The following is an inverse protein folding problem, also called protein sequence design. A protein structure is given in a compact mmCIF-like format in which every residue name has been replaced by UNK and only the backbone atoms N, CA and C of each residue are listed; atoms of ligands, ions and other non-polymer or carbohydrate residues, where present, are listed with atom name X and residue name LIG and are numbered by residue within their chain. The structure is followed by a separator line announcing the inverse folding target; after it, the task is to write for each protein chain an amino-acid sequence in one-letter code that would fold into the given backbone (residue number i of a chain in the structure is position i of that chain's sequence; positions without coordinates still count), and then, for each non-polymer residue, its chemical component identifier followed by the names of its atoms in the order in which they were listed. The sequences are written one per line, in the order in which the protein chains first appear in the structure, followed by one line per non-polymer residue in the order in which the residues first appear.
data_IF_386168530295
#
_entry.id   IF_386168530295
#
_cell.length_a   1.000
_cell.length_b   1.000
_cell.length_c   1.000
_cell.angle_alpha   90.00
_cell.angle_beta   90.00
_cell.angle_gamma   90.00
#
_symmetry.space_group_name_H-M   'P 1'
#
loop_
_entity.id
_entity.type
_entity.pdbx_description
1 polymer ?
#
# COMPACT_ATOMS: atom_id res chain seq x y z
N UNK A 1 -15.92 -4.42 -40.15
CA UNK A 1 -14.65 -3.46 -39.19
C UNK A 1 -15.09 -3.00 -38.87
N UNK A 2 -14.93 -2.49 -37.03
CA UNK A 2 -16.08 -1.87 -35.97
C UNK A 2 -15.66 -0.21 -36.21
N UNK A 3 -16.77 0.59 -36.04
CA UNK A 3 -17.19 1.82 -36.05
C UNK A 3 -15.81 2.62 -34.69
N UNK A 4 -14.73 2.25 -34.47
CA UNK A 4 -14.49 3.29 -33.30
C UNK A 4 -14.89 4.40 -33.14
N UNK A 5 -15.64 4.34 -32.05
CA UNK A 5 -16.12 5.35 -31.27
C UNK A 5 -15.59 6.30 -31.62
N UNK A 6 -16.25 7.76 -31.79
CA UNK A 6 -15.06 8.97 -31.35
C UNK A 6 -14.64 9.08 -29.98
N UNK A 7 -15.18 8.65 -29.37
CA UNK A 7 -14.39 8.48 -27.70
C UNK A 7 -13.57 8.21 -27.51
N UNK A 8 -13.36 6.86 -28.16
CA UNK A 8 -12.50 5.96 -27.95
C UNK A 8 -11.21 6.15 -28.87
N UNK A 9 -11.20 7.14 -30.07
CA UNK A 9 -10.02 7.54 -30.43
C UNK A 9 -9.72 8.69 -29.59
N UNK A 10 -10.63 9.92 -29.16
CA UNK A 10 -10.67 10.77 -28.74
C UNK A 10 -9.83 10.14 -26.96
N UNK A 11 -10.28 9.46 -26.47
CA UNK A 11 -9.18 8.90 -25.08
C UNK A 11 -7.89 8.27 -25.39
N UNK A 12 -7.86 7.63 -26.74
CA UNK A 12 -6.49 7.56 -27.05
C UNK A 12 -5.22 8.18 -27.65
N UNK A 13 -6.24 9.49 -27.83
CA UNK A 13 -5.29 10.75 -28.14
C UNK A 13 -4.60 11.50 -26.53
N UNK A 14 -5.98 11.51 -26.30
CA UNK A 14 -5.55 12.87 -24.80
C UNK A 14 -4.79 11.00 -23.67
N UNK A 15 -4.96 9.87 -23.86
CA UNK A 15 -4.09 9.12 -22.94
C UNK A 15 -2.38 8.66 -23.87
N UNK A 16 -2.40 9.06 -24.95
CA UNK A 16 -1.07 9.10 -25.71
C UNK A 16 0.06 10.92 -25.16
N UNK A 17 -1.17 11.51 -25.49
CA UNK A 17 -0.74 13.19 -24.82
C UNK A 17 0.07 13.01 -23.66
N UNK A 18 -0.81 12.41 -22.73
CA UNK A 18 -0.23 12.27 -20.96
C UNK A 18 1.42 11.60 -21.42
N UNK A 19 0.61 10.53 -21.61
CA UNK A 19 2.17 9.71 -21.93
C UNK A 19 3.37 10.15 -22.13
N UNK A 20 3.39 10.62 -23.57
CA UNK A 20 4.54 11.86 -24.11
C UNK A 20 4.70 12.53 -22.69
N UNK A 21 3.61 13.42 -22.30
CA UNK A 21 3.81 14.48 -21.24
C UNK A 21 4.85 13.91 -20.01
N UNK A 22 4.21 12.93 -19.10
CA UNK A 22 5.43 11.91 -18.44
C UNK A 22 6.45 11.01 -18.90
N UNK A 23 7.11 10.64 -19.46
CA UNK A 23 7.99 10.57 -20.36
C UNK A 23 8.65 11.23 -20.82
N UNK A 24 8.55 12.57 -21.06
CA UNK A 24 9.23 13.72 -20.96
C UNK A 24 10.28 14.02 -19.87
N UNK A 25 10.24 13.82 -18.82
CA UNK A 25 10.54 13.57 -17.71
C UNK A 25 12.61 13.22 -18.24
N UNK A 26 12.44 12.21 -18.75
CA UNK A 26 13.33 11.71 -19.32
C UNK A 26 14.77 12.66 -20.02
N UNK A 27 14.17 13.97 -20.05
CA UNK A 27 15.24 15.05 -20.76
C UNK A 27 15.08 16.07 -19.70
N UNK A 28 14.91 15.96 -18.81
CA UNK A 28 15.13 17.01 -17.33
C UNK A 28 12.99 17.82 -17.21
N UNK A 29 13.27 17.77 -15.86
CA UNK A 29 12.05 18.74 -15.29
C UNK A 29 11.88 19.52 -16.07
N UNK A 30 10.72 19.24 -16.78
CA UNK A 30 10.00 20.31 -17.94
C UNK A 30 8.50 21.01 -17.47
N UNK A 31 8.37 21.74 -17.91
CA UNK A 31 6.71 21.89 -18.16
C UNK A 31 5.52 21.37 -18.31
N UNK A 32 5.70 20.29 -19.04
CA UNK A 32 5.10 19.26 -19.34
C UNK A 32 4.70 18.22 -18.71
N UNK A 33 5.86 17.84 -17.80
CA UNK A 33 5.73 16.47 -16.89
C UNK A 33 5.17 17.26 -15.71
N UNK A 34 5.49 18.51 -15.44
CA UNK A 34 4.72 18.95 -13.96
C UNK A 34 3.51 19.16 -14.12
N UNK A 35 2.71 19.66 -15.23
CA UNK A 35 1.52 19.79 -15.66
C UNK A 35 0.63 17.99 -15.50
N UNK A 36 1.37 17.48 -16.06
CA UNK A 36 1.03 15.88 -15.94
C UNK A 36 0.99 15.38 -14.52
N UNK A 37 1.69 15.39 -13.76
CA UNK A 37 2.10 15.26 -12.93
C UNK A 37 1.66 15.73 -11.76
N UNK A 38 0.85 16.98 -11.71
CA UNK A 38 -0.16 17.74 -10.96
C UNK A 38 -1.64 17.18 -11.44
N UNK A 39 -2.03 17.13 -12.70
CA UNK A 39 -3.21 16.51 -13.11
C UNK A 39 -3.39 15.28 -12.61
N UNK A 40 -2.67 14.58 -12.58
CA UNK A 40 -2.71 13.19 -11.87
C UNK A 40 -3.00 13.04 -10.12
N UNK A 41 -1.94 14.03 -9.65
CA UNK A 41 -2.14 14.33 -8.46
C UNK A 41 -3.91 14.87 -8.08
N UNK A 42 -4.14 15.60 -9.01
CA UNK A 42 -5.00 16.20 -8.38
C UNK A 42 -6.53 15.43 -8.77
N UNK A 43 -6.63 14.35 -10.02
CA UNK A 43 -7.72 13.33 -10.11
C UNK A 43 -7.73 12.36 -8.87
N UNK A 44 -6.78 12.17 -8.10
CA UNK A 44 -5.99 10.88 -7.57
C UNK A 44 -6.68 11.55 -5.99
N UNK A 45 -6.34 12.83 -5.64
CA UNK A 45 -6.73 13.65 -4.64
C UNK A 45 -8.35 13.94 -4.66
N UNK A 46 -8.97 14.18 -5.93
CA UNK A 46 -10.30 14.62 -6.34
C UNK A 46 -11.17 13.32 -5.61
N UNK A 47 -10.39 11.78 -6.29
CA UNK A 47 -10.88 10.45 -6.48
C UNK A 47 -11.64 10.66 -4.74
N UNK A 48 -10.18 10.37 -4.54
CA UNK A 48 -9.95 10.08 -2.96
C UNK A 48 -11.14 11.10 -1.51
N UNK A 49 -11.20 12.27 -2.11
CA UNK A 49 -12.03 13.05 -1.50
C UNK A 49 -13.76 13.10 -1.89
N UNK A 50 -13.81 12.26 -3.17
CA UNK A 50 -14.93 12.12 -3.28
C UNK A 50 -15.99 10.83 -2.25
N UNK A 51 -15.14 9.61 -2.69
CA UNK A 51 -14.91 8.67 -1.47
C UNK A 51 -15.37 8.75 -0.10
N UNK A 52 -14.26 9.87 0.14
CA UNK A 52 -14.59 10.43 1.56
C UNK A 52 -15.54 11.47 1.90
N UNK A 53 -16.06 12.26 0.99
CA UNK A 53 -17.51 12.56 0.64
C UNK A 53 -18.60 11.95 1.17
N UNK A 54 -18.55 10.46 0.13
CA UNK A 54 -19.96 9.82 -0.66
C UNK A 54 -20.08 8.75 1.16
N UNK A 55 -18.67 8.11 0.95
CA UNK A 55 -18.51 7.11 2.44
C UNK A 55 -18.41 7.55 3.55
N UNK A 56 -18.19 8.94 4.08
CA UNK A 56 -18.15 9.29 5.17
C UNK A 56 -18.38 10.39 5.80
N UNK A 57 -18.16 11.38 5.03
CA UNK A 57 -18.84 12.74 6.10
C UNK A 57 -19.71 12.53 4.88
N UNK A 58 -20.81 12.95 4.06
CA UNK A 58 -22.31 12.64 3.79
C UNK A 58 -22.72 11.71 4.96
N UNK A 59 -22.70 10.17 4.98
CA UNK A 59 -23.51 9.38 5.54
C UNK A 59 -22.88 9.36 7.39
N UNK A 60 -21.99 9.86 7.93
CA UNK A 60 -21.19 10.51 8.82
C UNK A 60 -21.98 11.48 9.61
N UNK A 61 -21.96 12.56 9.02
CA UNK A 61 -22.21 14.23 9.58
C UNK A 61 -23.40 14.46 8.67
N UNK A 62 -23.61 14.68 7.62
CA UNK A 62 -24.60 15.15 7.05
C UNK A 62 -26.14 14.38 6.90
N UNK A 63 -26.42 12.91 6.40
CA UNK A 63 -27.24 12.77 6.92
C UNK A 63 -28.18 12.39 8.07
N UNK A 64 -27.24 12.07 9.22
CA UNK A 64 -27.84 11.95 10.27
C UNK A 64 -28.39 13.98 11.12
N UNK A 65 -27.61 14.47 10.34
CA UNK A 65 -28.11 15.95 10.69
C UNK A 65 -29.54 16.62 10.43
N UNK A 66 -29.44 16.12 9.03
CA UNK A 66 -31.00 16.55 7.94
C UNK A 66 -31.58 15.91 8.36
N UNK A 67 -31.94 14.36 8.88
CA UNK A 67 -33.02 13.27 9.21
C UNK A 67 -33.35 13.39 10.41
N UNK A 68 -32.69 13.78 11.25
CA UNK A 68 -33.28 13.90 12.67
C UNK A 68 -32.98 15.54 13.22
N UNK A 69 -32.73 16.50 12.57
CA UNK A 69 -32.66 17.33 12.92
C UNK A 69 -32.57 18.25 14.42
N UNK A 70 -32.85 19.14 14.71
CA UNK A 70 -32.48 20.15 15.82
C UNK A 70 -33.18 18.70 17.15
N UNK A 71 -34.54 17.64 16.87
CA UNK A 71 -35.09 16.74 17.58
C UNK A 71 -34.33 15.96 17.81
N UNK A 72 -33.16 15.53 17.24
CA UNK A 72 -32.31 14.17 17.40
C UNK A 72 -31.50 14.64 18.67
N UNK A 73 -30.66 16.36 18.81
CA UNK A 73 -29.97 16.45 20.13
C UNK A 73 -31.14 15.87 21.29
N UNK A 74 -32.38 15.72 21.35
CA UNK A 74 -32.82 15.63 22.55
C UNK A 74 -33.04 14.14 23.31
N UNK A 75 -32.60 13.31 22.11
CA UNK A 75 -32.50 11.85 22.48
C UNK A 75 -30.75 11.40 22.40
N UNK A 76 -30.94 11.09 23.99
CA UNK A 76 -29.75 10.43 24.57
C UNK A 76 -29.03 9.29 23.52
N UNK A 77 -30.26 8.53 22.76
CA UNK A 77 -29.25 7.69 21.88
C UNK A 77 -28.40 8.10 20.32
N UNK A 78 -28.61 9.83 20.31
CA UNK A 78 -28.76 10.60 18.91
C UNK A 78 -27.15 11.17 19.79
N UNK A 79 -27.47 11.18 20.42
CA UNK A 79 -25.63 12.33 21.13
C UNK A 79 -24.19 11.69 20.22
N UNK A 80 -24.13 10.74 20.06
CA UNK A 80 -22.89 9.66 19.37
C UNK A 80 -22.85 9.77 18.03
N UNK A 81 -23.92 9.81 17.23
CA UNK A 81 -23.82 10.05 16.12
C UNK A 81 -24.00 11.63 15.51
N UNK A 82 -24.63 12.24 15.86
CA UNK A 82 -24.91 13.99 15.82
C UNK A 82 -23.78 14.42 16.77
N UNK A 83 -24.06 14.61 18.01
CA UNK A 83 -23.05 15.68 18.48
C UNK A 83 -21.98 15.82 18.93
N UNK A 84 -21.20 14.24 18.91
CA UNK A 84 -19.95 14.19 18.90
C UNK A 84 -18.97 13.97 17.70
N UNK A 85 -18.94 13.87 16.19
CA UNK A 85 -18.86 13.99 14.94
C UNK A 85 -18.66 15.18 14.66
N UNK A 86 -19.63 16.37 15.24
CA UNK A 86 -19.78 17.86 14.64
C UNK A 86 -19.01 18.72 15.72
N UNK A 87 -18.99 18.07 17.02
CA UNK A 87 -17.89 18.60 18.17
C UNK A 87 -16.34 18.27 17.56
N UNK A 88 -16.54 17.44 17.58
CA UNK A 88 -14.93 17.15 17.12
C UNK A 88 -14.41 17.48 15.87
N UNK A 89 -15.47 18.37 14.87
CA UNK A 89 -14.89 18.96 13.35
C UNK A 89 -15.28 20.24 14.06
N UNK A 90 -15.58 20.62 15.15
CA UNK A 90 -15.94 22.12 15.73
C UNK A 90 -14.67 22.43 16.19
N UNK A 91 -14.20 21.54 16.77
CA UNK A 91 -12.77 21.85 18.03
C UNK A 91 -11.58 21.81 16.89
N UNK A 92 -11.84 21.09 15.81
CA UNK A 92 -10.61 20.89 14.57
C UNK A 92 -10.60 22.25 13.74
N UNK A 93 -11.70 23.02 13.85
CA UNK A 93 -11.68 24.14 13.22
C UNK A 93 -10.79 25.06 13.87
N UNK A 94 -11.16 25.22 15.28
CA UNK A 94 -10.46 26.10 15.63
C UNK A 94 -8.52 26.16 16.00
N UNK A 95 -8.10 25.40 15.48
CA UNK A 95 -7.31 25.55 14.93
C UNK A 95 -6.03 26.42 13.87
N UNK A 96 -7.51 26.96 13.01
CA UNK A 96 -7.44 28.28 12.24
C UNK A 96 -6.61 29.28 12.85
N UNK A 97 -7.07 29.44 14.16
CA UNK A 97 -6.40 30.77 14.68
C UNK A 97 -5.47 30.20 15.67
N UNK A 98 -4.10 30.95 15.87
CA UNK A 98 -3.40 30.44 16.64
C UNK A 98 -3.40 31.07 18.72
N UNK A 99 -4.73 31.40 18.80
CA UNK A 99 -5.11 31.88 19.58
C UNK A 99 -6.11 30.35 20.25
N UNK A 100 -6.57 29.84 19.78
CA UNK A 100 -7.81 28.41 20.01
C UNK A 100 -6.89 27.39 20.01
N UNK A 101 -5.67 27.15 19.20
CA UNK A 101 -5.23 25.93 18.59
C UNK A 101 -5.20 25.13 20.32
N UNK A 102 -5.27 25.55 21.14
CA UNK A 102 -4.66 24.21 22.15
C UNK A 102 -6.37 23.13 22.48
N UNK A 103 -7.47 23.54 21.82
CA UNK A 103 -8.79 23.01 21.87
C UNK A 103 -8.72 22.05 20.94
N UNK A 104 -7.94 22.34 19.83
CA UNK A 104 -7.89 20.92 19.12
C UNK A 104 -7.06 19.99 19.27
N UNK A 105 -6.25 20.06 20.17
CA UNK A 105 -5.39 18.56 20.79
C UNK A 105 -6.13 17.49 20.56
N UNK A 106 -7.91 17.31 20.98
CA UNK A 106 -8.21 15.87 21.23
C UNK A 106 -8.77 15.17 19.35
N UNK A 107 -9.58 15.90 18.97
CA UNK A 107 -9.37 15.73 17.75
C UNK A 107 -8.06 15.22 17.22
N UNK A 108 -7.17 15.94 17.40
CA UNK A 108 -5.83 15.42 16.47
C UNK A 108 -5.29 14.19 17.07
N UNK A 109 -5.30 13.78 18.47
CA UNK A 109 -4.72 13.01 18.74
C UNK A 109 -5.72 11.98 18.37
N UNK A 110 -7.26 11.97 18.49
CA UNK A 110 -7.66 10.72 17.68
C UNK A 110 -7.73 10.46 16.35
N UNK A 111 -6.93 11.79 15.82
CA UNK A 111 -6.66 11.03 13.98
C UNK A 111 -5.48 10.05 14.30
N UNK A 112 -4.74 10.73 14.57
CA UNK A 112 -3.47 10.33 14.91
C UNK A 112 -3.35 8.82 15.65
N UNK A 113 -4.25 8.74 16.67
CA UNK A 113 -4.37 7.61 17.08
C UNK A 113 -5.10 6.73 16.75
N UNK A 114 -5.89 6.54 16.16
CA UNK A 114 -7.15 6.07 15.27
C UNK A 114 -6.41 5.75 13.36
N UNK A 115 -5.50 6.50 13.01
CA UNK A 115 -4.79 6.23 12.00
C UNK A 115 -3.15 5.50 12.07
N UNK A 116 -2.64 5.40 13.69
CA UNK A 116 -1.80 4.59 14.40
C UNK A 116 -2.84 3.29 14.18
N UNK A 117 -3.49 2.87 14.66
CA UNK A 117 -4.19 2.00 14.83
C UNK A 117 -4.71 1.13 13.55
N UNK A 118 -5.23 2.15 12.42
CA UNK A 118 -5.40 1.55 11.21
C UNK A 118 -4.49 1.17 10.55
N UNK A 119 -3.13 1.34 10.32
CA UNK A 119 -1.86 1.13 9.79
C UNK A 119 -0.71 -0.08 11.11
N UNK A 120 -1.33 0.04 12.27
CA UNK A 120 -0.42 -1.08 12.66
C UNK A 120 -1.56 -2.19 12.57
N UNK A 121 -2.73 -1.91 12.65
CA UNK A 121 -3.73 -3.30 12.64
C UNK A 121 -3.92 -3.79 10.81
N UNK A 122 -3.70 -2.39 10.34
CA UNK A 122 -4.00 -3.50 8.58
C UNK A 122 -2.48 -3.59 8.45
N UNK A 123 -1.11 -3.79 9.06
CA UNK A 123 -0.19 -4.46 8.43
C UNK A 123 0.01 -5.84 9.08
N UNK A 124 -0.77 -5.71 10.83
CA UNK A 124 -1.25 -7.48 11.34
C UNK A 124 -1.75 -8.20 10.39
N UNK A 125 -3.09 -7.66 9.70
CA UNK A 125 -4.14 -8.49 9.16
C UNK A 125 -3.99 -8.25 8.09
N UNK A 126 -3.77 -7.27 7.17
CA UNK A 126 -3.06 -7.06 5.46
C UNK A 126 -1.72 -7.96 5.45
N UNK A 127 -1.24 -7.90 6.07
CA UNK A 127 0.08 -8.22 5.55
C UNK A 127 0.49 -9.53 6.29
N UNK A 128 0.88 -8.92 7.99
CA UNK A 128 1.67 -10.63 8.75
C UNK A 128 0.91 -11.75 8.84
N UNK A 129 -0.54 -11.73 9.30
CA UNK A 129 -1.21 -12.74 9.15
C UNK A 129 -1.30 -13.38 8.08
N UNK A 130 -1.70 -12.98 7.04
CA UNK A 130 -1.94 -13.84 5.64
C UNK A 130 -0.45 -14.05 5.17
N UNK A 131 0.49 -13.56 5.17
CA UNK A 131 1.89 -13.75 4.92
C UNK A 131 2.41 -15.30 5.75
N UNK A 132 1.81 -14.97 7.39
CA UNK A 132 2.61 -16.72 8.31
C UNK A 132 1.44 -17.46 7.68
N UNK A 133 0.36 -17.33 7.09
CA UNK A 133 -0.56 -18.33 6.74
C UNK A 133 -0.10 -18.79 5.56
N UNK A 134 0.13 -17.94 4.44
CA UNK A 134 0.64 -18.54 3.66
C UNK A 134 2.01 -19.41 3.38
N UNK A 135 2.83 -18.71 4.06
CA UNK A 135 4.16 -19.44 4.21
C UNK A 135 3.91 -20.81 5.06
N UNK A 136 2.98 -21.24 5.90
CA UNK A 136 2.21 -22.62 6.44
C UNK A 136 1.67 -23.26 5.55
N UNK A 137 0.81 -22.58 4.31
CA UNK A 137 0.28 -23.59 3.40
C UNK A 137 1.14 -23.78 2.43
N UNK A 138 1.97 -22.98 2.17
CA UNK A 138 3.72 -23.68 1.02
C UNK A 138 4.20 -24.87 1.31
N UNK A 139 3.87 -25.46 3.16
CA UNK A 139 4.26 -26.42 3.13
C UNK A 139 3.57 -27.83 3.11
N UNK A 140 1.88 -27.35 2.84
CA UNK A 140 0.75 -28.60 2.39
C UNK A 140 0.95 -28.95 0.83
N UNK A 141 0.95 -30.22 0.20
CA UNK A 141 1.25 -30.69 -0.61
C UNK A 141 0.07 -30.58 -1.43
N UNK A 142 -1.07 -30.25 -0.73
CA UNK A 142 -2.83 -30.04 -1.32
C UNK A 142 -2.77 -29.15 -2.09
N UNK A 143 -2.45 -27.92 -1.53
CA UNK A 143 -2.48 -26.80 -1.62
C UNK A 143 -1.13 -26.05 -2.99
N UNK A 144 0.19 -26.83 -2.68
CA UNK A 144 1.25 -26.59 -3.74
C UNK A 144 1.30 -27.58 -5.13
N UNK A 145 0.79 -28.68 -4.63
CA UNK A 145 0.82 -29.66 -5.81
C UNK A 145 0.22 -29.32 -7.30
N UNK A 146 -1.35 -28.81 -7.20
CA UNK A 146 -1.70 -28.51 -8.30
C UNK A 146 -1.08 -27.44 -9.14
N UNK A 147 -0.87 -26.29 -8.47
CA UNK A 147 0.24 -25.39 -9.18
C UNK A 147 1.28 -25.60 -9.65
N UNK A 148 2.75 -26.68 -8.89
CA UNK A 148 3.39 -26.93 -9.56
C UNK A 148 3.97 -28.31 -10.00
N UNK A 149 3.03 -28.93 -10.11
CA UNK A 149 3.06 -30.68 -10.19
C UNK A 149 4.28 -31.52 -9.56
N UNK A 150 4.57 -31.05 -8.46
CA UNK A 150 5.82 -31.48 -7.66
C UNK A 150 5.20 -32.45 -6.37
N UNK A 151 5.03 -33.94 -7.15
CA UNK A 151 4.62 -35.35 -6.16
C UNK A 151 5.50 -35.60 -5.54
N UNK A 152 6.88 -35.61 -6.11
CA UNK A 152 8.08 -36.37 -5.50
C UNK A 152 9.15 -35.93 -4.55
N UNK A 153 10.55 -36.18 -4.89
CA UNK A 153 11.73 -36.36 -4.31
C UNK A 153 11.68 -34.61 -4.63
N UNK A 154 11.26 -33.77 -5.19
CA UNK A 154 11.65 -32.51 -5.92
C UNK A 154 11.20 -31.43 -4.53
N UNK A 155 9.66 -31.93 -4.35
CA UNK A 155 8.39 -31.56 -2.77
C UNK A 155 9.58 -31.50 -2.00
N UNK A 156 10.11 -33.07 -1.40
CA UNK A 156 10.85 -32.96 -0.09
C UNK A 156 12.11 -31.99 -0.46
N UNK A 157 12.71 -32.41 -1.35
CA UNK A 157 13.70 -30.73 -1.55
C UNK A 157 13.14 -29.26 -0.78
N UNK A 158 12.48 -29.04 -1.96
CA UNK A 158 11.53 -27.50 -1.54
C UNK A 158 11.48 -27.41 -0.17
N UNK A 159 10.32 -28.08 0.58
CA UNK A 159 10.50 -28.05 2.13
C UNK A 159 11.37 -28.10 2.75
N UNK A 160 12.32 -28.82 2.85
CA UNK A 160 13.68 -28.73 3.27
C UNK A 160 13.99 -27.55 3.00
N UNK A 161 14.67 -26.93 1.66
CA UNK A 161 15.19 -25.57 1.35
C UNK A 161 14.11 -24.44 2.14
N UNK A 162 12.83 -24.66 1.94
CA UNK A 162 11.87 -23.54 2.68
C UNK A 162 11.88 -23.41 4.26
N UNK A 163 11.97 -24.06 5.12
CA UNK A 163 11.82 -24.68 6.19
C UNK A 163 13.56 -24.33 6.75
N UNK A 164 14.69 -24.29 6.36
CA UNK A 164 15.70 -23.93 6.32
C UNK A 164 16.17 -22.66 6.07
N UNK A 165 15.35 -22.04 5.29
CA UNK A 165 15.52 -20.75 4.60
C UNK A 165 14.80 -19.81 6.18
N UNK A 166 13.76 -20.25 6.37
CA UNK A 166 12.99 -19.63 7.34
C UNK A 166 12.69 -19.58 8.55
N UNK A 167 13.58 -21.28 8.76
CA UNK A 167 14.45 -21.38 10.39
C UNK A 167 15.60 -20.22 10.50
N UNK A 168 16.50 -20.36 9.23
CA UNK A 168 18.00 -19.64 9.36
C UNK A 168 17.70 -17.91 9.21
N UNK A 169 16.32 -17.64 8.45
CA UNK A 169 15.97 -16.08 8.14
C UNK A 169 15.65 -15.28 9.60
N UNK A 170 14.75 -16.17 10.11
CA UNK A 170 14.31 -15.97 11.69
C UNK A 170 15.33 -16.17 12.92
N UNK A 171 16.18 -16.87 12.66
CA UNK A 171 17.54 -17.31 13.46
C UNK A 171 18.03 -15.74 13.42
N UNK A 172 18.63 -15.55 12.31
CA UNK A 172 19.15 -13.96 12.01
C UNK A 172 18.62 -12.84 12.61
N UNK A 173 17.17 -12.71 12.36
CA UNK A 173 16.62 -11.22 13.36
C UNK A 173 16.51 -11.85 14.69
N UNK A 174 17.12 -12.10 15.55
CA UNK A 174 16.88 -12.47 16.99
C UNK A 174 17.19 -10.92 17.21
N UNK A 175 15.98 -10.50 17.42
CA UNK A 175 16.56 -9.13 18.38
C UNK A 175 16.86 -9.20 20.68
N UNK A 176 16.91 -10.62 20.70
CA UNK A 176 16.54 -11.06 22.28
C UNK A 176 18.35 -11.24 22.35
N UNK A 177 19.53 -11.34 21.96
CA UNK A 177 20.82 -11.53 22.29
C UNK A 177 21.18 -10.25 23.05
N UNK A 178 21.29 -10.62 24.40
CA UNK A 178 21.81 -9.23 25.22
C UNK A 178 23.67 -8.78 24.79
N UNK A 179 23.91 -8.14 24.24
CA UNK A 179 25.49 -7.62 23.84
C UNK A 179 26.16 -8.04 25.26
N UNK A 180 26.63 -9.43 25.15
CA UNK A 180 27.98 -9.49 26.01
C UNK A 180 28.50 -8.44 26.15
N UNK A 181 29.23 -8.35 27.17
CA UNK A 181 30.43 -6.54 27.47
C UNK A 181 31.19 -7.05 26.32
N UNK A 182 32.04 -8.42 26.50
CA UNK A 182 33.59 -8.16 25.22
C UNK A 182 32.84 -7.95 23.70
N UNK A 183 31.99 -7.14 23.19
CA UNK A 183 31.35 -6.75 21.89
C UNK A 183 31.13 -8.47 20.90
N UNK A 184 31.70 -9.16 21.23
CA UNK A 184 30.85 -10.44 20.47
C UNK A 184 29.60 -11.31 21.33
N UNK A 185 28.71 -11.09 20.69
CA UNK A 185 27.20 -12.41 20.68
C UNK A 185 27.87 -13.32 21.40
N UNK A 186 28.06 -14.26 22.60
CA UNK A 186 28.08 -15.63 22.99
C UNK A 186 26.76 -16.33 22.15
N UNK A 187 27.55 -16.67 20.75
CA UNK A 187 26.41 -17.57 20.00
C UNK A 187 27.18 -18.84 19.76
N UNK A 188 26.54 -20.17 19.94
CA UNK A 188 26.94 -21.43 19.94
C UNK A 188 27.63 -21.39 18.40
N UNK A 189 28.42 -21.90 18.11
CA UNK A 189 29.19 -22.06 16.43
C UNK A 189 28.28 -22.26 15.95
N UNK A 190 26.99 -23.59 15.97
CA UNK A 190 25.69 -23.86 15.50
C UNK A 190 25.38 -22.67 15.05
N UNK A 191 24.90 -21.53 16.06
CA UNK A 191 24.08 -20.63 15.59
C UNK A 191 24.67 -19.36 14.44
N UNK A 192 26.13 -19.32 14.95
CA UNK A 192 26.42 -18.31 13.97
C UNK A 192 26.28 -19.00 12.33
N UNK A 193 26.62 -20.26 12.30
CA UNK A 193 26.43 -20.76 10.87
C UNK A 193 24.92 -20.50 10.42
N UNK A 194 23.76 -20.98 11.03
CA UNK A 194 22.86 -20.54 10.79
C UNK A 194 22.35 -19.11 10.45
N UNK A 195 22.98 -18.20 11.21
CA UNK A 195 22.89 -16.60 10.64
C UNK A 195 23.33 -16.45 9.56
N UNK A 196 24.49 -17.39 9.43
CA UNK A 196 25.58 -16.40 7.82
C UNK A 196 24.26 -17.30 6.66
N UNK A 197 23.42 -18.46 6.86
CA UNK A 197 22.80 -18.76 5.86
C UNK A 197 21.41 -18.00 5.84
N UNK A 198 20.97 -17.51 6.60
CA UNK A 198 19.89 -16.35 7.00
C UNK A 198 20.33 -15.31 6.37
N UNK A 199 21.54 -14.98 6.38
CA UNK A 199 21.94 -13.81 5.79
C UNK A 199 21.94 -13.48 4.00
N UNK A 200 22.41 -14.54 4.32
CA UNK A 200 22.48 -15.16 2.71
C UNK A 200 21.20 -15.18 1.66
N UNK A 201 19.76 -15.95 2.47
CA UNK A 201 18.82 -15.92 2.34
C UNK A 201 18.00 -14.58 2.00
N UNK A 202 18.36 -13.98 2.90
CA UNK A 202 17.94 -12.41 2.60
C UNK A 202 18.65 -11.46 2.00
N UNK A 203 19.29 -11.54 1.90
CA UNK A 203 20.39 -11.15 0.15
C UNK A 203 20.07 -11.65 -0.98
N UNK A 204 19.31 -12.57 -1.29
CA UNK A 204 19.03 -13.49 -2.28
C UNK A 204 17.48 -12.75 -2.79
N UNK A 205 17.06 -13.04 -1.73
CA UNK A 205 15.03 -12.49 -1.14
C UNK A 205 15.24 -10.73 -1.82
N UNK A 206 16.24 -10.37 -1.62
CA UNK A 206 16.28 -8.78 -1.96
C UNK A 206 16.70 -8.67 -3.13
N UNK A 207 17.52 -9.45 -3.87
CA UNK A 207 18.30 -9.27 -4.91
C UNK A 207 16.91 -9.77 -5.90
N UNK A 208 16.44 -10.78 -5.52
CA UNK A 208 15.35 -10.93 -6.75
C UNK A 208 14.34 -9.98 -6.51
N UNK A 209 13.70 -9.22 -5.88
CA UNK A 209 13.22 -8.13 -5.47
C UNK A 209 12.91 -7.18 -6.36
N UNK A 210 14.45 -6.53 -6.16
CA UNK A 210 15.19 -5.68 -6.65
C UNK A 210 15.03 -5.85 -8.40
N UNK A 211 15.37 -7.02 -9.05
CA UNK A 211 15.55 -7.34 -10.15
C UNK A 211 14.32 -7.96 -11.03
N UNK A 212 12.97 -8.19 -10.17
CA UNK A 212 12.00 -7.96 -10.24
C UNK A 212 11.06 -6.91 -10.52
N UNK A 213 11.65 -5.67 -9.43
CA UNK A 213 11.22 -4.42 -9.81
C UNK A 213 11.65 -3.45 -10.80
N UNK A 214 13.18 -3.89 -11.39
CA UNK A 214 13.92 -3.28 -12.29
C UNK A 214 12.88 -3.90 -13.49
N UNK A 215 12.65 -5.36 -14.20
CA UNK A 215 11.83 -6.05 -14.79
C UNK A 215 10.77 -5.52 -15.29
N UNK A 216 10.00 -5.29 -14.30
CA UNK A 216 8.51 -4.55 -14.28
C UNK A 216 8.85 -3.08 -14.55
N UNK A 217 9.59 -2.37 -14.25
CA UNK A 217 10.01 -1.04 -14.67
C UNK A 217 10.03 -1.05 -16.14
N UNK A 218 10.68 -2.19 -16.69
CA UNK A 218 11.43 -2.35 -18.31
C UNK A 218 10.54 -2.43 -18.87
N UNK A 219 9.53 -3.88 -18.51
CA UNK A 219 8.34 -3.86 -19.18
C UNK A 219 7.00 -2.91 -19.20
N UNK A 220 6.89 -2.16 -18.36
CA UNK A 220 5.90 -0.66 -18.23
C UNK A 220 6.51 0.00 -19.49
N UNK A 221 8.12 0.49 -19.25
CA UNK A 221 8.23 1.12 -20.21
C UNK A 221 7.92 1.16 -21.59
N UNK A 222 8.45 -0.47 -21.94
CA UNK A 222 7.95 -0.85 -23.05
C UNK A 222 6.76 -0.75 -23.77
N UNK A 223 5.63 -1.02 -22.87
CA UNK A 223 4.21 -1.06 -22.69
C UNK A 223 3.92 0.38 -23.23
N UNK A 224 4.68 1.47 -22.15
CA UNK A 224 4.31 2.48 -22.91
C UNK A 224 4.84 3.30 -24.33
N UNK A 225 5.95 2.76 -24.86
CA UNK A 225 6.67 2.78 -25.93
C UNK A 225 5.81 2.02 -27.39
N UNK A 226 5.33 1.00 -26.76
CA UNK A 226 4.31 0.10 -28.20
C UNK A 226 2.91 0.67 -27.73
N UNK A 227 2.46 1.24 -26.93
CA UNK A 227 0.89 1.89 -26.93
C UNK A 227 1.00 3.23 -27.71
N UNK A 228 2.52 3.82 -27.17
CA UNK A 228 2.50 5.20 -28.63
C UNK A 228 2.64 4.92 -30.10
N UNK A 229 3.29 3.68 -30.05
CA UNK A 229 3.46 3.15 -31.65
C UNK A 229 2.49 2.48 -32.14
N UNK A 230 1.74 2.28 -31.33
CA UNK A 230 0.11 1.35 -32.41
C UNK A 230 -0.77 2.75 -32.44
N UNK A 231 -1.20 3.73 -31.20
CA UNK A 231 -1.50 4.90 -31.42
C UNK A 231 -1.35 5.78 -32.34
N UNK A 232 -0.30 5.83 -33.14
CA UNK A 232 0.30 6.88 -34.13
C UNK A 232 0.15 5.92 -35.49
N UNK A 233 0.32 4.72 -35.49
CA UNK A 233 -0.35 3.79 -36.34
C UNK A 233 -1.60 3.68 -36.72
N UNK A 234 -2.51 3.95 -35.45
CA UNK A 234 -3.73 3.57 -35.63
C UNK A 234 -4.46 5.26 -36.44
N UNK A 235 -3.71 6.25 -36.12
CA UNK A 235 -4.18 8.04 -37.11
C UNK A 235 -3.43 7.58 -38.64
N UNK A 236 -3.08 7.36 -39.15
CA UNK A 236 -2.51 6.84 -40.53
C UNK A 236 -3.18 5.50 -41.08
#
# INVERSE_FOLDING_TARGET
MTEVSIIDLLGTIVAALLTVMVLSYLFRDNFLFRFAVYLFIGAASGYAGSIAWHNVLKPGLIDPFFSQGLAGILDSSSIMTLIVPWLLVITLLLRISPLTSRYSGLPLALLVGVGAAVVVGGAITGTLIPQSLASMDSLNPAEVAPATGETGFERIINVLIMLVGTISTLSYFRFSTQRAPSGRADLSPLMEWVSIVGRLFIAVTFGVMYAGALSATIVILAERLQFLWTAVSSLW
#
